data_IF_979988789193
#
_entry.id   IF_979988789193
#
_cell.length_a   1.000
_cell.length_b   1.000
_cell.length_c   1.000
_cell.angle_alpha   90.00
_cell.angle_beta   90.00
_cell.angle_gamma   90.00
#
_symmetry.space_group_name_H-M   'P 1'
#
loop_
_entity.id
_entity.type
_entity.pdbx_description
1 polymer ?
#
# COMPACT_ATOMS: atom_id res chain seq x y z
N UNK A 1 -36.92 85.41 -2.52
CA UNK A 1 -37.57 84.57 -1.89
C UNK A 1 -37.96 83.23 -2.51
N UNK A 2 -36.61 83.03 -4.19
CA UNK A 2 -36.73 82.11 -5.42
C UNK A 2 -35.83 81.22 -5.10
N UNK A 3 -34.92 81.80 -4.31
CA UNK A 3 -33.02 81.16 -4.25
C UNK A 3 -33.32 80.01 -3.09
N UNK A 4 -34.51 80.60 -2.27
CA UNK A 4 -34.50 78.83 -0.86
C UNK A 4 -34.73 77.86 -1.32
N UNK A 5 -35.64 78.06 -2.01
CA UNK A 5 -36.33 76.30 -2.92
C UNK A 5 -35.43 75.74 -3.34
N UNK A 6 -34.23 76.53 -4.06
CA UNK A 6 -33.61 75.68 -5.10
C UNK A 6 -32.51 74.91 -4.35
N UNK A 7 -31.73 75.96 -3.46
CA UNK A 7 -30.79 75.07 -2.34
C UNK A 7 -31.50 74.25 -1.64
N UNK A 8 -32.66 74.13 -1.31
CA UNK A 8 -33.49 72.93 -0.60
C UNK A 8 -33.66 71.90 -1.37
N UNK A 9 -33.68 72.03 -3.25
CA UNK A 9 -34.02 70.93 -3.70
C UNK A 9 -32.76 69.98 -4.22
N UNK A 10 -31.64 70.80 -4.05
CA UNK A 10 -30.89 70.47 -4.83
C UNK A 10 -29.36 69.94 -3.33
N UNK A 11 -29.81 70.19 -2.52
CA UNK A 11 -29.52 70.37 -0.77
C UNK A 11 -29.83 68.57 -0.20
N UNK A 12 -30.60 68.66 -0.75
CA UNK A 12 -31.56 67.31 0.53
C UNK A 12 -31.12 65.83 -0.22
N UNK A 13 -31.20 66.23 -1.57
CA UNK A 13 -30.86 65.15 -2.31
C UNK A 13 -29.61 64.33 -2.02
N UNK A 14 -28.46 65.60 -2.00
CA UNK A 14 -27.01 65.57 -1.71
C UNK A 14 -27.05 64.75 -0.54
N UNK A 15 -27.50 65.54 0.81
CA UNK A 15 -27.33 64.95 2.21
C UNK A 15 -27.41 63.46 2.15
N UNK A 16 -29.19 63.09 1.48
CA UNK A 16 -29.69 62.06 1.91
C UNK A 16 -28.41 60.84 0.92
N UNK A 17 -28.03 61.65 -0.47
CA UNK A 17 -27.17 60.42 -0.94
C UNK A 17 -25.76 60.01 -0.27
N UNK A 18 -25.54 61.45 0.30
CA UNK A 18 -24.40 60.84 1.70
C UNK A 18 -24.40 60.19 2.80
N UNK A 19 -25.62 60.91 2.97
CA UNK A 19 -26.19 59.59 4.35
C UNK A 19 -26.55 57.89 3.79
N UNK A 20 -26.78 57.78 2.32
CA UNK A 20 -27.18 56.64 1.87
C UNK A 20 -25.23 55.80 1.67
N UNK A 21 -24.31 56.65 1.43
CA UNK A 21 -22.74 56.08 0.97
C UNK A 21 -22.88 55.59 2.38
N UNK A 22 -22.53 56.78 3.27
CA UNK A 22 -22.19 55.88 4.79
C UNK A 22 -22.57 54.85 5.25
N UNK A 23 -23.90 54.83 5.52
CA UNK A 23 -24.54 53.66 5.75
C UNK A 23 -24.50 52.55 4.87
N UNK A 24 -24.44 52.30 3.82
CA UNK A 24 -23.77 51.40 2.52
C UNK A 24 -22.40 51.00 3.08
N UNK A 25 -21.72 52.08 3.33
CA UNK A 25 -20.24 51.68 3.40
C UNK A 25 -19.98 50.69 5.00
N UNK A 26 -21.19 50.97 5.77
CA UNK A 26 -21.26 50.02 7.20
C UNK A 26 -21.61 48.23 6.49
N UNK A 27 -22.29 48.51 5.62
CA UNK A 27 -23.28 47.26 5.31
C UNK A 27 -22.36 46.67 4.20
N UNK A 28 -21.49 47.34 3.39
CA UNK A 28 -20.84 46.67 2.46
C UNK A 28 -19.43 46.34 2.39
N UNK A 29 -19.21 44.76 2.66
CA UNK A 29 -17.74 43.78 3.02
C UNK A 29 -17.17 43.67 1.82
N UNK A 30 -15.64 44.26 1.95
CA UNK A 30 -14.83 44.16 0.88
C UNK A 30 -13.76 42.96 1.81
N UNK A 31 -13.44 41.74 0.98
CA UNK A 31 -12.40 40.75 0.93
C UNK A 31 -11.54 41.68 0.82
N UNK A 32 -10.39 40.80 1.97
CA UNK A 32 -8.98 41.11 1.69
C UNK A 32 -8.22 39.47 1.79
N UNK A 33 -7.75 40.22 0.29
CA UNK A 33 -7.08 38.71 -0.37
C UNK A 33 -5.71 38.40 -0.22
N UNK A 34 -4.99 37.07 -0.60
CA UNK A 34 -3.19 37.33 -0.54
C UNK A 34 -3.41 36.66 -2.01
N UNK A 35 -2.58 37.02 -2.72
CA UNK A 35 -2.68 36.41 -4.08
C UNK A 35 -1.47 35.49 -4.45
N UNK A 36 -0.97 34.30 -4.57
CA UNK A 36 0.09 33.02 -5.06
C UNK A 36 -0.60 32.46 -5.83
N UNK A 37 0.78 32.02 -6.76
CA UNK A 37 0.74 31.06 -7.65
C UNK A 37 0.67 29.30 -6.86
N UNK A 38 -0.41 29.01 -7.53
CA UNK A 38 -1.01 27.32 -7.10
C UNK A 38 -0.50 26.42 -7.64
N UNK A 39 -0.60 25.16 -7.62
CA UNK A 39 -1.24 24.29 -7.91
C UNK A 39 -1.61 22.94 -7.55
N UNK A 40 -2.32 22.31 -8.63
CA UNK A 40 -3.35 21.39 -8.72
C UNK A 40 -2.62 19.93 -8.12
N UNK A 41 -2.58 19.53 -7.21
CA UNK A 41 -2.28 18.04 -6.63
C UNK A 41 -3.21 17.17 -6.38
N UNK A 42 -2.89 15.79 -6.00
CA UNK A 42 -3.75 14.66 -5.83
C UNK A 42 -4.06 14.72 -4.35
N UNK A 43 -5.16 14.38 -3.69
CA UNK A 43 -5.39 14.49 -2.38
C UNK A 43 -4.42 13.34 -1.40
N UNK A 44 -3.91 12.43 -2.24
CA UNK A 44 -2.76 11.56 -2.07
C UNK A 44 -2.04 10.33 -2.98
N UNK A 45 -0.86 10.09 -2.81
CA UNK A 45 -0.34 9.39 -3.67
C UNK A 45 -0.70 7.87 -3.11
N UNK A 46 -1.32 7.24 -4.19
CA UNK A 46 -1.65 5.64 -3.96
C UNK A 46 -0.61 4.87 -3.27
N UNK A 47 0.12 4.63 -4.15
CA UNK A 47 1.43 4.11 -3.85
C UNK A 47 2.71 4.35 -4.77
N UNK A 48 4.06 4.61 -4.47
CA UNK A 48 5.27 4.47 -5.14
C UNK A 48 5.47 2.75 -5.56
N UNK A 49 5.50 3.36 -7.44
CA UNK A 49 5.71 1.91 -8.08
C UNK A 49 6.83 1.63 -8.34
N UNK A 50 7.50 0.74 -7.64
CA UNK A 50 9.16 0.54 -7.36
C UNK A 50 9.74 -0.67 -8.03
N UNK A 51 11.14 -0.74 -8.62
CA UNK A 51 11.86 -1.95 -8.53
C UNK A 51 11.37 -2.74 -7.97
N UNK A 52 11.35 -4.19 -7.82
CA UNK A 52 11.26 -5.09 -6.75
C UNK A 52 12.15 -6.42 -7.33
N UNK A 53 12.68 -6.33 -8.32
CA UNK A 53 13.65 -7.42 -8.35
C UNK A 53 15.00 -6.58 -9.69
N UNK A 54 16.10 -7.20 -9.45
CA UNK A 54 17.18 -6.49 -10.31
C UNK A 54 17.34 -7.65 -11.37
N UNK A 55 16.59 -8.68 -11.88
CA UNK A 55 16.47 -9.27 -12.77
C UNK A 55 15.77 -8.35 -14.21
N UNK A 56 16.32 -8.77 -15.68
CA UNK A 56 15.72 -8.10 -16.75
C UNK A 56 14.06 -7.45 -16.71
N UNK A 57 13.30 -6.57 -17.13
CA UNK A 57 12.47 -6.37 -17.43
C UNK A 57 11.90 -6.74 -18.54
N UNK A 58 10.96 -8.24 -18.32
CA UNK A 58 11.01 -8.62 -19.58
C UNK A 58 9.14 -7.79 -20.78
N UNK A 59 8.74 -7.29 -19.60
CA UNK A 59 7.90 -6.32 -20.43
C UNK A 59 7.20 -5.12 -19.53
N UNK A 60 7.05 -4.28 -20.04
CA UNK A 60 6.92 -3.34 -19.45
C UNK A 60 5.62 -2.57 -19.78
N UNK A 61 4.43 -2.43 -18.76
CA UNK A 61 2.95 -1.83 -19.13
C UNK A 61 3.11 -0.24 -18.40
N UNK A 62 3.76 -0.04 -18.07
CA UNK A 62 4.19 1.55 -17.62
C UNK A 62 3.66 2.18 -18.59
N UNK A 63 2.68 3.03 -18.71
CA UNK A 63 2.24 4.28 -19.61
C UNK A 63 2.04 5.48 -18.63
N UNK A 64 2.20 6.21 -18.75
CA UNK A 64 1.94 8.01 -18.64
C UNK A 64 0.38 8.20 -18.61
N UNK A 65 0.02 8.41 -17.61
CA UNK A 65 -1.63 9.09 -17.35
C UNK A 65 -2.63 8.05 -17.78
N UNK A 66 -1.96 6.83 -17.59
CA UNK A 66 -3.27 5.15 -18.18
C UNK A 66 -3.30 5.04 -16.77
N UNK A 67 -4.99 4.99 -16.81
CA UNK A 67 -5.80 4.37 -15.86
C UNK A 67 -5.79 2.84 -15.49
N UNK A 68 -5.46 2.10 -14.96
CA UNK A 68 -5.07 1.12 -14.05
C UNK A 68 -5.98 0.74 -13.23
N UNK A 69 -6.22 -0.33 -12.83
CA UNK A 69 -7.27 -1.59 -12.02
C UNK A 69 -6.34 -1.74 -11.32
N UNK A 70 -6.56 -2.06 -9.88
CA UNK A 70 -6.02 -2.82 -8.66
C UNK A 70 -6.18 -4.42 -9.66
N UNK A 71 -4.77 -4.94 -9.16
CA UNK A 71 -4.42 -6.41 -9.78
C UNK A 71 -4.10 -6.43 -11.28
N UNK A 72 -4.01 -4.99 -12.06
CA UNK A 72 -3.16 -4.92 -13.22
C UNK A 72 -2.18 -5.16 -13.54
N UNK A 73 -0.96 -5.74 -14.02
CA UNK A 73 0.19 -5.77 -14.20
C UNK A 73 0.58 -4.70 -14.88
N UNK A 74 1.57 -4.33 -13.91
CA UNK A 74 2.19 -2.66 -14.23
C UNK A 74 3.80 -3.35 -15.08
N UNK A 75 4.60 -4.08 -14.59
CA UNK A 75 5.57 -4.85 -14.89
C UNK A 75 5.94 -6.20 -14.44
N UNK A 76 6.92 -6.47 -15.59
CA UNK A 76 6.81 -8.34 -15.66
C UNK A 76 8.40 -8.55 -15.59
N UNK A 77 8.80 -8.96 -14.66
CA UNK A 77 10.38 -9.48 -15.39
C UNK A 77 10.45 -10.36 -15.38
N UNK A 78 12.09 -11.19 -15.84
CA UNK A 78 12.52 -12.19 -16.28
C UNK A 78 12.03 -13.61 -15.30
N UNK A 79 11.56 -14.46 -15.04
CA UNK A 79 11.45 -15.61 -14.15
C UNK A 79 11.71 -16.83 -14.00
N UNK A 80 12.73 -17.17 -14.91
CA UNK A 80 12.87 -18.83 -15.11
C UNK A 80 13.63 -19.17 -14.06
N UNK A 81 14.74 -18.57 -13.28
CA UNK A 81 15.44 -18.84 -12.47
C UNK A 81 14.72 -19.26 -11.14
N UNK A 82 13.83 -18.13 -10.94
CA UNK A 82 12.75 -18.18 -10.00
C UNK A 82 11.59 -19.44 -10.01
N UNK A 83 11.62 -19.83 -10.94
CA UNK A 83 10.48 -20.91 -11.17
C UNK A 83 10.93 -22.07 -11.09
N UNK A 84 12.17 -22.37 -11.99
CA UNK A 84 12.92 -23.41 -11.85
C UNK A 84 13.41 -23.72 -9.90
N UNK A 85 13.67 -22.54 -9.21
CA UNK A 85 13.88 -22.96 -7.78
C UNK A 85 12.96 -23.50 -6.98
N UNK A 86 11.88 -22.84 -7.40
CA UNK A 86 10.61 -23.10 -6.51
C UNK A 86 9.96 -24.67 -6.82
N UNK A 87 10.29 -24.58 -8.01
CA UNK A 87 9.49 -26.04 -8.88
C UNK A 87 10.70 -27.15 -7.94
N UNK A 88 11.85 -26.74 -7.78
CA UNK A 88 12.88 -28.31 -7.20
C UNK A 88 12.94 -28.42 -5.83
N UNK A 89 12.44 -27.28 -5.07
CA UNK A 89 12.08 -27.39 -3.78
C UNK A 89 10.82 -27.87 -3.79
N UNK A 90 9.89 -27.39 -4.36
CA UNK A 90 8.52 -28.18 -3.95
C UNK A 90 8.41 -29.71 -4.27
N UNK A 91 9.46 -29.97 -5.11
CA UNK A 91 9.54 -31.52 -5.87
C UNK A 91 10.26 -32.27 -4.22
N UNK A 92 11.33 -31.57 -3.96
CA UNK A 92 11.59 -32.51 -2.80
C UNK A 92 10.79 -32.48 -1.53
N UNK A 93 10.05 -31.25 -1.44
CA UNK A 93 8.87 -31.21 -0.22
C UNK A 93 8.12 -32.47 -0.69
N UNK A 94 7.23 -32.59 -1.61
CA UNK A 94 6.51 -33.52 -1.81
C UNK A 94 7.49 -34.81 -1.73
N UNK A 95 8.22 -35.19 -2.08
CA UNK A 95 9.11 -36.55 -2.04
C UNK A 95 9.58 -36.54 -0.24
N UNK A 96 9.56 -36.01 0.73
CA UNK A 96 9.63 -36.05 1.71
C UNK A 96 8.54 -36.31 2.82
N UNK A 97 7.46 -35.51 2.29
CA UNK A 97 6.17 -35.77 2.25
C UNK A 97 5.46 -37.07 2.19
N UNK A 98 5.71 -38.05 1.02
CA UNK A 98 5.61 -39.06 0.97
C UNK A 98 6.27 -40.73 1.65
N UNK A 99 7.37 -39.87 1.85
CA UNK A 99 8.70 -40.68 2.72
C UNK A 99 8.01 -40.58 4.41
N UNK A 100 6.85 -38.95 4.83
CA UNK A 100 6.38 -38.99 6.03
C UNK A 100 5.56 -40.19 6.31
N UNK A 101 4.71 -40.29 4.98
CA UNK A 101 3.21 -40.96 5.02
C UNK A 101 3.76 -42.41 5.27
N UNK A 102 4.82 -42.82 4.59
CA UNK A 102 4.80 -44.33 4.32
C UNK A 102 5.29 -44.90 5.90
N UNK A 103 6.33 -43.97 6.28
CA UNK A 103 7.05 -43.86 7.65
C UNK A 103 6.02 -44.06 8.61
N UNK A 104 4.50 -43.53 9.08
CA UNK A 104 3.61 -43.30 9.29
C UNK A 104 2.65 -44.79 9.39
N UNK A 105 2.90 -45.27 8.34
CA UNK A 105 2.27 -46.29 7.54
C UNK A 105 2.92 -47.76 8.61
N UNK A 106 4.29 -47.46 8.40
CA UNK A 106 5.33 -48.47 9.38
C UNK A 106 5.02 -48.70 10.64
N UNK A 107 5.32 -46.84 11.43
CA UNK A 107 4.81 -46.95 12.72
C UNK A 107 3.47 -47.75 12.98
N UNK A 108 2.30 -47.25 12.28
CA UNK A 108 0.79 -47.94 12.11
C UNK A 108 0.95 -49.40 12.53
N UNK A 109 1.88 -50.23 11.44
CA UNK A 109 1.83 -51.76 11.60
C UNK A 109 2.52 -52.33 12.40
N UNK A 110 3.96 -50.90 13.11
CA UNK A 110 4.08 -51.92 14.07
C UNK A 110 3.33 -51.86 15.32
N UNK A 111 2.76 -50.64 15.43
CA UNK A 111 1.79 -50.31 16.88
C UNK A 111 1.07 -51.93 16.70
N UNK A 112 0.01 -52.16 15.69
CA UNK A 112 -0.86 -53.23 15.30
C UNK A 112 -0.64 -54.46 15.49
N UNK A 113 0.91 -54.56 14.90
CA UNK A 113 1.41 -56.32 14.43
C UNK A 113 1.12 -57.09 13.31
N UNK A 114 0.28 -55.78 11.71
CA UNK A 114 0.02 -56.28 11.22
C UNK A 114 0.39 -55.29 9.79
N UNK A 115 0.75 -56.03 8.63
CA UNK A 115 1.50 -55.05 7.63
C UNK A 115 0.22 -54.79 6.92
N UNK A 116 0.41 -52.81 7.45
CA UNK A 116 -0.80 -51.96 6.67
C UNK A 116 -0.51 -51.70 5.00
N UNK A 117 0.95 -51.90 4.68
CA UNK A 117 1.35 -51.63 3.43
C UNK A 117 0.52 -52.37 2.07
N UNK A 118 0.16 -51.13 1.28
CA UNK A 118 -0.30 -52.06 0.12
C UNK A 118 0.83 -52.62 -1.39
N UNK A 119 0.03 -53.74 -1.97
CA UNK A 119 0.80 -53.73 -2.67
C UNK A 119 1.62 -53.30 -3.71
N UNK A 120 3.01 -52.80 -4.27
CA UNK A 120 3.44 -52.03 -4.83
C UNK A 120 3.71 -50.21 -4.01
N UNK A 121 3.40 -50.23 -2.79
CA UNK A 121 3.21 -49.04 -2.46
C UNK A 121 4.67 -48.34 -1.26
N UNK A 122 5.79 -49.08 -1.50
CA UNK A 122 7.17 -49.19 -0.85
C UNK A 122 8.04 -48.62 -1.61
N UNK A 123 7.78 -47.51 -1.70
CA UNK A 123 8.64 -46.38 -2.69
C UNK A 123 10.06 -46.20 -1.80
N UNK A 124 9.99 -46.16 -0.50
CA UNK A 124 11.42 -46.51 0.50
C UNK A 124 11.95 -47.39 1.65
N UNK A 125 10.87 -48.71 1.01
CA UNK A 125 11.61 -49.69 1.55
C UNK A 125 11.02 -50.24 3.40
N UNK A 126 10.13 -49.51 3.45
CA UNK A 126 9.72 -49.78 4.81
C UNK A 126 8.86 -50.53 5.21
N UNK A 127 8.52 -51.45 4.04
CA UNK A 127 7.74 -52.73 4.12
C UNK A 127 8.97 -53.91 4.84
N UNK A 128 9.96 -54.05 4.02
CA UNK A 128 11.22 -54.81 4.58
C UNK A 128 11.40 -54.59 5.91
N UNK A 129 11.06 -53.27 6.42
CA UNK A 129 11.60 -52.93 7.82
C UNK A 129 10.53 -53.56 9.04
N UNK A 130 9.45 -53.71 8.32
CA UNK A 130 8.06 -54.41 9.31
C UNK A 130 8.93 -55.87 8.86
N UNK A 131 8.70 -56.27 7.22
CA UNK A 131 9.23 -57.82 7.43
C UNK A 131 10.55 -58.50 8.59
N UNK A 132 11.54 -57.39 8.86
CA UNK A 132 12.87 -57.77 9.74
C UNK A 132 12.33 -57.90 11.10
N UNK A 133 11.17 -57.09 11.71
CA UNK A 133 10.50 -56.80 12.83
C UNK A 133 10.10 -58.03 12.97
N UNK A 134 9.01 -58.74 12.17
CA UNK A 134 8.43 -60.21 12.29
C UNK A 134 9.39 -61.21 12.23
N UNK A 135 10.20 -61.25 11.23
CA UNK A 135 11.22 -62.20 11.26
C UNK A 135 12.27 -62.63 12.68
N UNK A 136 12.12 -61.36 13.95
CA UNK A 136 13.15 -61.21 14.77
C UNK A 136 11.78 -61.73 15.75
N UNK A 137 10.54 -61.27 15.56
CA UNK A 137 9.36 -61.56 16.47
C UNK A 137 9.90 -63.49 16.65
N UNK A 138 9.44 -64.01 15.14
CA UNK A 138 9.77 -65.48 15.66
C UNK A 138 11.00 -66.11 15.15
N UNK A 139 11.89 -65.85 15.32
CA UNK A 139 13.46 -66.01 16.12
C UNK A 139 12.88 -65.93 17.64
N UNK A 140 12.73 -65.33 18.09
CA UNK A 140 12.52 -65.11 19.47
C UNK A 140 11.05 -65.92 20.00
N UNK A 141 10.09 -66.52 19.49
CA UNK A 141 9.18 -67.61 19.51
C UNK A 141 9.91 -68.61 19.51
N UNK A 142 10.54 -68.95 18.00
CA UNK A 142 11.28 -70.73 17.97
C UNK A 142 12.38 -70.89 18.81
N UNK A 143 13.01 -69.69 19.63
CA UNK A 143 14.08 -69.96 20.24
C UNK A 143 13.64 -70.20 21.99
N UNK A 144 12.36 -70.35 22.22
CA UNK A 144 11.89 -71.14 23.04
C UNK A 144 10.86 -72.35 23.34
N UNK A 145 10.70 -72.81 22.07
CA UNK A 145 10.49 -74.08 21.90
C UNK A 145 11.49 -75.14 21.68
N UNK A 146 12.75 -74.66 21.16
CA UNK A 146 13.54 -75.45 21.02
C UNK A 146 14.33 -75.94 22.19
N UNK A 147 14.55 -74.87 23.48
CA UNK A 147 14.65 -75.44 24.83
C UNK A 147 13.90 -76.41 25.63
N UNK A 148 13.40 -77.36 25.14
CA UNK A 148 12.70 -78.49 25.57
C UNK A 148 13.59 -79.75 26.86
N UNK A 149 14.07 -78.93 27.27
CA UNK A 149 14.82 -79.37 28.58
C UNK A 149 14.78 -78.46 29.91
N UNK A 150 13.88 -78.66 30.68
CA UNK A 150 13.11 -78.44 31.98
C UNK A 150 14.12 -77.40 32.93
N UNK A 151 13.13 -76.41 32.25
CA UNK A 151 12.94 -75.43 33.08
C UNK A 151 11.91 -74.44 32.54
N UNK A 152 10.93 -74.09 33.30
CA UNK A 152 9.67 -73.52 32.43
C UNK A 152 10.17 -72.11 32.93
N UNK A 153 10.67 -71.44 31.27
CA UNK A 153 10.91 -70.47 30.94
C UNK A 153 9.36 -69.40 31.12
N UNK A 154 9.45 -68.53 32.11
CA UNK A 154 8.71 -67.84 32.89
C UNK A 154 7.27 -67.18 31.34
N UNK A 155 6.53 -67.40 31.25
CA UNK A 155 5.96 -66.63 29.68
C UNK A 155 5.91 -64.92 29.72
N UNK A 156 6.25 -64.89 31.23
CA UNK A 156 6.42 -63.28 31.58
C UNK A 156 7.69 -62.59 30.82
N UNK A 157 8.83 -63.66 30.24
CA UNK A 157 10.22 -63.13 30.43
C UNK A 157 9.89 -62.88 28.63
N UNK A 158 9.00 -63.84 27.44
CA UNK A 158 9.02 -63.64 26.43
C UNK A 158 8.26 -62.72 26.18
N UNK A 159 7.16 -62.02 26.82
CA UNK A 159 6.27 -61.11 26.38
C UNK A 159 7.22 -59.33 26.62
N UNK A 160 8.25 -59.61 27.63
CA UNK A 160 9.12 -58.57 28.15
C UNK A 160 10.12 -58.17 27.18
N UNK A 161 10.42 -59.23 25.82
CA UNK A 161 11.36 -59.33 25.19
C UNK A 161 10.76 -59.06 23.85
N UNK A 162 9.64 -59.32 23.55
CA UNK A 162 8.96 -58.98 22.19
C UNK A 162 8.19 -57.20 22.76
N UNK A 163 8.08 -57.20 23.83
CA UNK A 163 7.52 -55.84 24.22
C UNK A 163 8.41 -54.65 23.89
N UNK A 164 10.30 -55.31 24.28
CA UNK A 164 11.46 -54.29 24.06
C UNK A 164 11.89 -54.40 22.87
N UNK A 165 11.77 -55.80 21.82
CA UNK A 165 11.89 -55.80 20.54
C UNK A 165 10.63 -54.39 19.85
N UNK A 166 9.61 -54.65 20.18
CA UNK A 166 8.71 -53.54 19.37
C UNK A 166 8.82 -51.89 20.16
N UNK A 167 9.12 -51.74 21.01
CA UNK A 167 9.72 -50.40 21.70
C UNK A 167 10.85 -50.23 20.73
N UNK A 168 11.57 -50.81 20.90
CA UNK A 168 13.17 -50.51 19.53
C UNK A 168 12.64 -49.97 18.47
N UNK A 169 12.16 -50.76 17.66
CA UNK A 169 12.07 -50.24 16.16
C UNK A 169 10.52 -49.43 16.67
N UNK A 170 9.73 -49.04 17.58
CA UNK A 170 8.76 -48.26 17.38
C UNK A 170 10.02 -46.55 17.92
N UNK A 171 10.84 -46.75 18.61
CA UNK A 171 11.90 -45.63 19.23
C UNK A 171 12.22 -44.82 18.05
N UNK A 172 12.79 -45.85 17.14
CA UNK A 172 14.18 -45.52 15.59
C UNK A 172 12.45 -45.44 14.66
N UNK A 173 11.63 -45.12 14.87
CA UNK A 173 10.67 -44.43 13.71
C UNK A 173 9.92 -43.77 13.94
N UNK A 174 9.99 -43.29 15.70
CA UNK A 174 9.75 -41.87 15.83
C UNK A 174 10.80 -40.96 16.12
N UNK A 175 11.92 -41.34 16.10
CA UNK A 175 12.90 -40.69 15.89
C UNK A 175 13.23 -40.36 14.33
N UNK A 176 13.18 -40.93 13.36
CA UNK A 176 13.10 -40.61 11.98
C UNK A 176 11.95 -39.82 11.62
N UNK A 177 10.60 -40.07 12.11
CA UNK A 177 9.88 -39.25 12.19
C UNK A 177 9.96 -38.20 12.45
N UNK A 178 10.50 -37.38 13.42
CA UNK A 178 10.63 -36.22 14.13
C UNK A 178 11.72 -36.06 13.61
N UNK A 179 13.20 -36.43 12.97
CA UNK A 179 14.04 -35.66 11.98
C UNK A 179 13.20 -35.17 11.27
N UNK A 180 12.27 -36.32 10.28
CA UNK A 180 11.29 -35.93 8.70
C UNK A 180 10.77 -34.91 8.94
N UNK A 181 9.98 -34.95 10.10
CA UNK A 181 9.20 -33.57 9.97
C UNK A 181 9.96 -32.19 10.25
N UNK A 182 11.19 -32.27 10.80
CA UNK A 182 11.86 -31.19 11.24
C UNK A 182 12.02 -30.35 9.86
N UNK A 183 12.61 -31.58 8.87
CA UNK A 183 13.12 -31.04 7.86
C UNK A 183 12.27 -30.63 6.64
N UNK A 184 10.96 -31.26 6.47
CA UNK A 184 10.03 -30.76 5.87
C UNK A 184 9.44 -29.28 6.24
N UNK A 185 9.51 -28.74 8.03
CA UNK A 185 9.17 -27.48 8.03
C UNK A 185 10.02 -26.64 7.37
N UNK A 186 11.61 -26.62 7.77
CA UNK A 186 12.60 -26.30 6.72
C UNK A 186 12.09 -25.51 5.56
N UNK A 187 11.78 -26.97 4.62
CA UNK A 187 11.36 -27.33 3.41
C UNK A 187 10.53 -26.41 2.62
N UNK A 188 9.82 -25.92 3.47
CA UNK A 188 7.87 -25.39 3.61
C UNK A 188 8.37 -24.09 3.55
N UNK A 189 9.05 -23.69 5.06
CA UNK A 189 10.06 -22.65 4.72
C UNK A 189 10.42 -21.43 3.54
N UNK A 190 11.51 -22.76 2.87
CA UNK A 190 12.32 -22.28 1.63
C UNK A 190 11.32 -21.98 0.43
N UNK A 191 10.12 -23.24 0.11
CA UNK A 191 9.51 -23.01 -1.01
C UNK A 191 8.86 -21.61 -0.78
N UNK A 192 8.07 -21.57 0.39
CA UNK A 192 7.46 -20.30 0.50
C UNK A 192 8.40 -18.89 0.64
N UNK A 193 9.31 -18.87 0.79
CA UNK A 193 10.10 -17.77 0.31
C UNK A 193 10.76 -17.75 -1.18
N UNK A 194 10.98 -18.78 -1.92
CA UNK A 194 10.78 -19.05 -3.55
C UNK A 194 9.62 -18.38 -3.62
N UNK A 195 8.50 -18.62 -3.25
CA UNK A 195 7.18 -18.33 -3.97
C UNK A 195 7.05 -17.05 -3.60
N UNK A 196 7.48 -16.23 -2.78
CA UNK A 196 7.76 -14.72 -2.02
C UNK A 196 8.73 -14.11 -3.54
N UNK A 197 10.10 -14.83 -3.68
CA UNK A 197 10.82 -14.09 -4.92
C UNK A 197 10.43 -14.18 -6.00
N UNK A 198 9.30 -15.01 -6.40
CA UNK A 198 8.37 -15.08 -7.81
C UNK A 198 7.67 -14.15 -7.72
N UNK A 199 7.06 -13.96 -6.39
CA UNK A 199 5.70 -12.89 -6.83
C UNK A 199 6.69 -11.64 -6.61
N UNK A 200 7.86 -11.54 -6.71
CA UNK A 200 8.32 -10.11 -6.82
C UNK A 200 8.90 -9.97 -8.13
N UNK A 201 9.16 -10.88 -9.15
CA UNK A 201 9.18 -10.58 -10.51
C UNK A 201 7.76 -10.27 -11.12
N UNK A 202 6.73 -9.83 -10.27
CA UNK A 202 5.60 -9.04 -11.43
C UNK A 202 5.24 -7.74 -10.38
N UNK A 203 5.03 -6.79 -10.82
CA UNK A 203 4.95 -5.60 -10.25
C UNK A 203 3.22 -5.58 -10.34
N UNK A 204 2.32 -5.57 -9.66
CA UNK A 204 0.63 -4.90 -9.85
C UNK A 204 0.36 -4.07 -8.95
N UNK A 205 -0.98 -3.10 -9.46
CA UNK A 205 -1.54 -2.15 -9.43
C UNK A 205 -2.25 -2.40 -7.83
N UNK A 206 -1.62 -2.02 -6.83
CA UNK A 206 -2.56 -2.08 -5.36
C UNK A 206 -4.14 -1.76 -5.43
N UNK A 207 -4.56 -0.52 -6.44
CA UNK A 207 -5.49 0.25 -6.02
C UNK A 207 -5.74 0.69 -7.63
N UNK A 208 -7.06 0.94 -7.64
CA UNK A 208 -7.64 1.83 -9.04
C UNK A 208 -6.75 3.07 -9.03
N UNK A 209 -6.13 3.38 -10.04
CA UNK A 209 -5.76 5.08 -10.17
C UNK A 209 -5.02 5.57 -11.82
N UNK A 210 -4.41 6.67 -11.69
CA UNK A 210 -3.83 7.11 -12.89
C UNK A 210 -2.05 7.13 -12.42
N UNK A 211 -1.64 6.46 -13.30
CA UNK A 211 -0.28 6.30 -13.30
C UNK A 211 0.63 7.76 -13.80
N UNK A 212 1.60 8.24 -12.96
CA UNK A 212 2.53 9.43 -13.38
C UNK A 212 3.93 8.43 -13.49
N UNK A 213 4.67 8.48 -14.76
CA UNK A 213 5.96 7.65 -14.98
C UNK A 213 6.73 8.79 -14.06
N UNK A 214 7.60 8.53 -13.20
CA UNK A 214 9.13 9.40 -12.59
C UNK A 214 9.83 9.29 -13.40
N UNK A 215 10.29 7.80 -13.58
CA UNK A 215 11.79 7.35 -14.68
C UNK A 215 11.24 6.01 -15.71
N UNK A 216 11.13 6.61 -16.74
CA UNK A 216 11.32 5.38 -17.82
C UNK A 216 12.06 4.20 -17.62
N UNK A 217 11.44 3.41 -17.93
CA UNK A 217 11.84 1.99 -17.54
C UNK A 217 11.82 1.33 -19.44
N UNK A 218 12.92 0.88 -19.85
CA UNK A 218 12.74 0.06 -21.09
C UNK A 218 12.79 -0.91 -20.89
N UNK A 219 12.41 -2.06 -21.80
CA UNK A 219 12.28 -3.78 -21.90
C UNK A 219 13.93 -4.25 -21.78
N UNK A 220 13.80 -5.17 -21.22
CA UNK A 220 15.00 -6.05 -21.39
C UNK A 220 16.42 -5.08 -20.53
N UNK A 221 15.91 -4.16 -19.61
CA UNK A 221 16.50 -3.50 -18.35
C UNK A 221 17.19 -3.69 -17.76
N UNK A 222 18.26 -3.48 -16.70
CA UNK A 222 17.97 -4.05 -15.57
C UNK A 222 17.54 -2.76 -14.41
N UNK A 223 16.44 -2.81 -13.87
CA UNK A 223 16.83 -1.47 -12.53
C UNK A 223 16.74 -2.02 -11.55
N UNK A 224 17.65 -1.39 -10.79
CA UNK A 224 17.89 -1.51 -9.35
C UNK A 224 16.73 -1.79 -8.18
N UNK A 225 16.40 -3.01 -7.75
CA UNK A 225 15.76 -2.45 -6.69
C UNK A 225 14.92 -1.44 -5.73
N UNK A 226 14.00 -1.21 -5.48
CA UNK A 226 13.69 -0.12 -4.69
C UNK A 226 13.78 1.59 -5.35
N UNK A 227 14.31 1.49 -6.61
CA UNK A 227 14.34 2.43 -8.00
C UNK A 227 12.77 2.97 -8.08
N UNK A 228 12.24 3.95 -7.85
CA UNK A 228 11.07 4.10 -7.93
C UNK A 228 10.47 4.55 -9.71
N UNK A 229 9.94 3.61 -10.12
CA UNK A 229 9.42 3.86 -11.54
C UNK A 229 8.34 5.19 -11.83
N UNK A 230 7.01 4.57 -11.40
CA UNK A 230 6.32 5.77 -11.31
C UNK A 230 5.38 6.07 -10.01
N UNK A 231 4.39 6.58 -10.03
CA UNK A 231 3.42 6.75 -8.68
C UNK A 231 1.80 6.75 -9.27
N UNK A 232 1.28 6.42 -8.71
CA UNK A 232 0.07 5.81 -8.69
C UNK A 232 -0.72 7.03 -8.03
N UNK A 233 -1.78 7.44 -8.22
CA UNK A 233 -2.86 8.38 -7.86
C UNK A 233 -3.75 8.20 -8.19
N UNK A 234 -5.25 8.92 -7.21
CA UNK A 234 -6.51 8.69 -7.21
C UNK A 234 -6.86 9.19 -9.08
N UNK A 235 -7.95 8.96 -9.97
CA UNK A 235 -8.53 9.20 -11.21
C UNK A 235 -9.16 10.42 -10.40
N UNK A 236 -8.99 11.38 -11.17
CA UNK A 236 -9.75 12.80 -10.56
C UNK A 236 -11.46 12.77 -11.41
N UNK A 237 -11.86 11.89 -12.21
CA UNK A 237 -12.81 11.96 -12.75
C UNK A 237 -13.54 10.89 -11.68
N UNK A 238 -13.06 10.11 -10.88
CA UNK A 238 -13.59 9.08 -9.72
C UNK A 238 -14.04 10.49 -8.18
N UNK A 239 -13.28 10.54 -7.92
CA UNK A 239 -12.55 11.40 -6.59
C UNK A 239 -13.70 12.71 -6.70
N UNK A 240 -13.04 13.49 -7.82
CA UNK A 240 -13.76 14.71 -8.03
C UNK A 240 -13.19 15.84 -6.68
N UNK A 241 -11.92 15.21 -6.34
CA UNK A 241 -11.19 16.04 -5.20
C UNK A 241 -10.03 16.19 -5.48
N UNK A 242 -9.47 17.38 -5.24
CA UNK A 242 -8.28 17.76 -5.39
C UNK A 242 -7.54 18.69 -4.55
N UNK A 243 -6.06 18.86 -3.93
CA UNK A 243 -5.48 19.96 -3.48
C UNK A 243 -4.91 20.76 -4.49
N UNK A 244 -5.18 22.07 -3.70
CA UNK A 244 -4.67 23.36 -4.31
C UNK A 244 -3.14 23.82 -3.04
N UNK A 245 -2.28 23.67 -3.72
CA UNK A 245 -0.92 23.85 -2.95
C UNK A 245 -0.45 25.32 -3.39
N UNK A 246 0.19 26.29 -2.29
CA UNK A 246 0.65 27.57 -2.78
C UNK A 246 1.54 28.35 -1.52
N UNK A 247 1.86 29.05 -1.80
CA UNK A 247 2.93 29.47 -0.84
C UNK A 247 2.47 30.91 -0.72
N UNK A 248 2.70 31.07 0.61
CA UNK A 248 1.78 32.37 0.75
C UNK A 248 3.05 32.96 2.15
N UNK A 249 4.10 34.46 2.11
CA UNK A 249 5.01 34.93 3.22
C UNK A 249 4.00 34.88 4.16
N UNK A 250 5.46 34.52 5.11
CA UNK A 250 5.52 34.93 6.67
C UNK A 250 4.18 36.53 7.18
N UNK A 251 4.69 37.32 6.43
CA UNK A 251 3.75 38.23 6.96
C UNK A 251 2.13 38.17 6.66
N UNK A 252 1.71 37.25 5.94
CA UNK A 252 0.32 36.75 5.91
C UNK A 252 -0.26 35.68 6.58
N UNK A 253 0.55 35.13 6.80
CA UNK A 253 0.52 33.57 7.14
C UNK A 253 -0.32 33.57 8.72
N UNK A 254 0.03 34.42 9.46
CA UNK A 254 -0.90 34.62 10.88
C UNK A 254 -2.34 34.78 10.85
N UNK A 255 -2.59 35.46 9.36
CA UNK A 255 -4.54 35.81 9.17
C UNK A 255 -4.74 34.62 8.21
N UNK A 256 -4.19 33.77 8.40
CA UNK A 256 -5.05 32.31 7.54
C UNK A 256 -5.56 31.52 8.56
N UNK A 257 -6.18 30.96 8.44
CA UNK A 257 -7.20 30.02 9.31
C UNK A 257 -7.66 28.42 8.49
N UNK A 258 -7.64 27.97 9.10
CA UNK A 258 -8.06 26.55 8.45
C UNK A 258 -9.59 26.86 8.00
N UNK A 259 -10.33 26.08 7.25
CA UNK A 259 -11.42 26.69 6.64
C UNK A 259 -11.88 27.87 5.93
N UNK A 260 -10.57 28.43 5.66
CA UNK A 260 -10.87 29.97 5.11
C UNK A 260 -11.32 29.87 3.04
N UNK A 261 -11.82 30.17 3.03
CA UNK A 261 -12.28 30.59 1.29
C UNK A 261 -10.79 30.38 0.53
N UNK A 262 -10.63 29.75 -0.73
CA UNK A 262 -10.02 30.04 -1.50
C UNK A 262 -10.26 29.41 -3.05
N UNK A 263 -9.50 30.34 -4.14
CA UNK A 263 -9.72 30.33 -5.15
C UNK A 263 -9.12 30.45 -5.73
N UNK A 264 -8.64 29.19 -7.12
CA UNK A 264 -7.71 28.97 -8.20
C UNK A 264 -8.02 29.58 -9.35
N UNK A 265 -7.54 30.20 -9.90
CA UNK A 265 -8.22 30.63 -11.48
C UNK A 265 -6.80 29.71 -12.61
N UNK A 266 -7.16 28.99 -13.01
CA UNK A 266 -6.71 28.19 -14.22
C UNK A 266 -7.02 29.72 -15.75
N UNK A 267 -5.80 30.30 -15.98
CA UNK A 267 -6.24 31.01 -17.62
C UNK A 267 -6.20 30.24 -18.39
N UNK A 268 -5.86 29.07 -18.61
CA UNK A 268 -6.41 28.69 -20.35
C UNK A 268 -6.56 26.95 -19.48
N UNK A 269 -7.57 26.51 -19.39
CA UNK A 269 -7.94 24.82 -19.50
C UNK A 269 -8.97 24.47 -20.44
N UNK A 270 -8.81 24.24 -21.22
CA UNK A 270 -9.54 24.30 -22.93
C UNK A 270 -9.62 25.71 -23.35
N UNK A 271 -10.56 25.79 -23.96
CA UNK A 271 -10.64 27.44 -24.68
C UNK A 271 -11.23 28.13 -23.56
N UNK A 272 -11.60 28.41 -22.27
CA UNK A 272 -12.17 29.18 -21.42
C UNK A 272 -11.22 29.20 -20.01
N UNK A 273 -11.21 30.36 -19.15
CA UNK A 273 -10.66 30.21 -17.71
C UNK A 273 -11.40 29.35 -16.59
N UNK A 274 -10.75 28.83 -15.73
CA UNK A 274 -11.48 27.84 -14.84
C UNK A 274 -11.37 28.55 -13.37
N UNK A 275 -12.47 28.65 -13.14
CA UNK A 275 -12.26 29.00 -11.01
C UNK A 275 -12.57 28.14 -10.09
N UNK A 276 -11.70 27.27 -9.67
CA UNK A 276 -12.04 26.37 -8.53
C UNK A 276 -11.08 26.83 -7.40
N UNK A 277 -13.28 26.85 -6.49
CA UNK A 277 -13.23 27.03 -4.96
C UNK A 277 -12.90 26.20 -4.36
N UNK A 278 -12.10 26.29 -3.34
CA UNK A 278 -11.77 25.44 -2.09
C UNK A 278 -11.73 26.10 -0.89
N UNK A 279 -11.29 25.31 0.44
CA UNK A 279 -10.82 25.95 1.75
C UNK A 279 -9.68 25.17 1.96
N UNK A 280 -8.94 26.18 2.89
CA UNK A 280 -7.78 25.70 3.79
C UNK A 280 -8.29 24.38 4.44
N UNK A 281 -7.34 23.58 4.14
CA UNK A 281 -7.40 22.31 4.33
C UNK A 281 -6.39 22.35 5.76
N UNK A 282 -4.72 22.85 5.59
CA UNK A 282 -3.61 22.88 6.27
C UNK A 282 -2.47 23.91 5.76
N UNK A 283 -2.28 24.43 6.95
CA UNK A 283 -0.99 25.56 7.04
C UNK A 283 0.40 24.80 7.48
N UNK A 284 1.10 24.74 7.08
CA UNK A 284 2.42 24.22 7.22
C UNK A 284 2.97 25.13 8.44
N UNK A 285 3.68 23.93 9.98
CA UNK A 285 4.29 24.60 10.74
C UNK A 285 5.69 25.22 10.37
N UNK A 286 5.73 25.02 9.51
CA UNK A 286 7.58 25.15 9.35
C UNK A 286 7.38 26.44 7.63
N UNK A 287 8.33 27.63 7.46
CA UNK A 287 9.00 27.78 6.78
C UNK A 287 9.60 27.49 5.68
N UNK A 288 9.66 27.35 4.62
CA UNK A 288 10.51 27.08 3.42
C UNK A 288 11.20 28.25 3.29
N UNK A 289 12.61 28.57 3.39
CA UNK A 289 13.53 29.84 2.65
C UNK A 289 13.63 30.26 1.56
N UNK A 290 13.46 31.28 0.92
CA UNK A 290 13.41 31.25 -0.32
C UNK A 290 13.93 32.69 -0.33
N UNK A 291 14.56 33.02 -1.96
CA UNK A 291 15.31 34.31 -2.05
C UNK A 291 14.93 35.56 -1.94
N UNK A 292 13.39 35.33 -1.95
CA UNK A 292 12.18 37.02 -1.06
C UNK A 292 11.80 36.52 0.27
N UNK A 293 12.47 35.44 1.02
CA UNK A 293 12.34 35.66 2.38
C UNK A 293 11.49 33.92 2.74
N UNK A 294 11.33 33.76 3.81
CA UNK A 294 10.87 32.90 4.30
C UNK A 294 9.02 32.77 3.93
N UNK A 295 8.56 31.60 3.01
CA UNK A 295 7.04 31.10 3.12
C UNK A 295 6.75 29.89 3.80
N UNK A 296 5.35 29.69 3.68
CA UNK A 296 4.86 28.98 4.19
C UNK A 296 3.52 28.21 3.25
N UNK A 297 3.55 26.76 3.33
CA UNK A 297 3.15 26.21 1.90
C UNK A 297 1.64 25.94 2.91
N UNK A 298 0.64 26.47 1.77
CA UNK A 298 -1.03 26.30 2.22
C UNK A 298 -1.54 25.21 1.31
N UNK A 299 -2.34 24.74 2.03
CA UNK A 299 -3.01 23.41 1.04
C UNK A 299 -4.40 23.82 1.17
N UNK A 300 -5.35 23.62 0.37
CA UNK A 300 -6.55 23.99 0.41
C UNK A 300 -7.42 22.94 -0.48
N UNK A 301 -8.26 22.14 0.25
CA UNK A 301 -9.27 21.12 -0.51
C UNK A 301 -10.35 21.64 -1.73
N UNK A 302 -10.34 21.14 -2.23
CA UNK A 302 -11.31 21.54 -3.50
C UNK A 302 -12.23 20.09 -3.97
N UNK A 303 -13.26 20.40 -4.01
CA UNK A 303 -14.36 19.62 -5.30
C UNK A 303 -14.61 20.08 -6.27
N UNK A 304 -14.43 19.27 -7.74
CA UNK A 304 -14.47 19.84 -8.82
C UNK A 304 -16.22 19.21 -9.07
N UNK A 305 -16.81 20.08 -10.24
CA UNK A 305 -17.97 19.73 -11.18
C UNK A 305 -17.29 18.65 -11.56
N UNK A 306 -18.16 17.37 -12.46
CA UNK A 306 -17.94 16.94 -13.49
C UNK A 306 -17.71 17.42 -14.67
N UNK A 307 -17.76 18.54 -15.14
CA UNK A 307 -16.86 19.11 -16.50
C UNK A 307 -15.43 19.78 -15.96
N UNK A 308 -15.79 20.58 -14.61
CA UNK A 308 -14.18 20.61 -14.47
C UNK A 308 -13.15 19.83 -14.44
N UNK A 309 -13.54 19.02 -13.82
CA UNK A 309 -12.66 16.94 -13.67
C UNK A 309 -12.03 16.57 -14.79
N UNK A 310 -12.99 16.87 -16.22
CA UNK A 310 -13.03 16.06 -17.10
C UNK A 310 -11.72 17.19 -17.77
N UNK A 311 -11.78 18.37 -17.53
CA UNK A 311 -10.05 19.27 -18.02
C UNK A 311 -9.35 19.86 -17.44
N UNK A 312 -9.63 19.03 -15.80
CA UNK A 312 -8.46 19.77 -15.02
C UNK A 312 -7.63 18.28 -15.10
N UNK A 313 -6.15 18.64 -14.91
CA UNK A 313 -4.90 17.56 -14.64
C UNK A 313 -3.88 18.01 -13.12
N UNK A 314 -3.51 16.79 -12.31
CA UNK A 314 -2.60 16.97 -11.90
C UNK A 314 -1.28 18.20 -12.31
N UNK A 315 -0.53 18.89 -11.29
CA UNK A 315 0.51 19.44 -11.84
C UNK A 315 0.22 20.84 -12.51
N UNK A 316 -1.26 21.55 -12.75
CA UNK A 316 -1.53 22.51 -13.49
C UNK A 316 -1.71 23.89 -12.49
N UNK A 317 -0.98 24.74 -13.14
CA UNK A 317 -0.51 25.93 -12.19
C UNK A 317 -1.46 27.61 -12.49
N UNK A 318 -2.18 27.75 -11.40
CA UNK A 318 -2.54 29.06 -11.89
C UNK A 318 -2.31 30.24 -10.76
N UNK A 319 -3.34 31.05 -10.63
CA UNK A 319 -3.78 32.61 -9.74
C UNK A 319 -4.43 31.82 -8.25
N UNK A 320 -3.84 31.83 -7.41
CA UNK A 320 -4.15 31.20 -6.23
C UNK A 320 -4.92 32.94 -5.74
N UNK A 321 -6.13 33.23 -4.92
CA UNK A 321 -6.90 34.25 -4.38
C UNK A 321 -6.89 33.54 -2.96
N UNK A 322 -6.43 33.59 -1.59
CA UNK A 322 -7.08 33.25 -0.68
C UNK A 322 -7.48 34.44 0.37
N UNK A 323 -9.14 33.92 0.75
CA UNK A 323 -9.38 35.30 1.38
C UNK A 323 -8.74 35.34 3.04
N UNK A 324 -8.30 36.47 3.22
CA UNK A 324 -7.84 36.67 4.71
C UNK A 324 -8.93 37.13 5.46
N UNK A 325 -9.47 38.28 5.41
CA UNK A 325 -10.49 38.78 5.99
C UNK A 325 -11.53 39.14 5.41
N UNK A 326 -12.45 39.74 5.94
CA UNK A 326 -13.71 40.85 5.47
C UNK A 326 -13.78 41.47 6.36
N UNK A 327 -13.78 42.80 6.00
CA UNK A 327 -13.83 43.98 6.21
C UNK A 327 -14.63 44.95 6.10
N UNK A 328 -15.47 45.68 6.59
CA UNK A 328 -16.55 46.64 5.94
C UNK A 328 -16.05 47.89 5.18
N UNK A 329 -16.61 48.39 4.23
CA UNK A 329 -15.19 49.62 3.51
C UNK A 329 -15.28 50.30 4.72
N UNK A 330 -16.08 51.01 5.18
CA UNK A 330 -15.48 51.93 6.50
C UNK A 330 -14.37 51.51 7.12
N UNK A 331 -14.35 50.23 8.17
CA UNK A 331 -13.26 49.35 8.53
C UNK A 331 -12.18 49.61 7.65
N UNK A 332 -12.07 49.26 6.19
CA UNK A 332 -10.94 49.35 5.17
C UNK A 332 -10.21 50.52 5.07
N UNK A 333 -11.30 51.69 5.04
CA UNK A 333 -11.10 52.88 5.10
C UNK A 333 -10.62 53.68 5.98
N UNK A 334 -11.22 53.43 7.02
CA UNK A 334 -10.30 53.72 8.70
C UNK A 334 -8.71 53.46 8.74
N UNK A 335 -8.82 52.10 8.57
CA UNK A 335 -7.34 51.20 8.88
C UNK A 335 -6.28 51.73 7.61
N UNK A 336 -6.97 52.01 6.57
CA UNK A 336 -5.91 53.04 5.41
C UNK A 336 -5.87 54.06 5.69
N UNK A 337 -6.30 55.03 6.16
CA UNK A 337 -5.93 56.75 6.32
C UNK A 337 -4.91 56.20 7.86
N UNK A 338 -5.43 55.41 8.88
CA UNK A 338 -4.88 55.23 10.12
C UNK A 338 -3.30 54.88 9.98
N UNK A 339 -2.96 53.52 8.91
CA UNK A 339 -1.88 53.07 8.67
C UNK A 339 -1.22 54.07 7.76
N UNK A 340 -1.31 55.24 7.53
CA UNK A 340 -0.79 56.44 6.67
C UNK A 340 -0.34 57.36 7.42
N UNK A 341 -1.08 57.38 8.81
CA UNK A 341 -0.42 58.53 9.69
C UNK A 341 0.60 57.84 10.81
N UNK A 342 0.61 56.81 10.32
CA UNK A 342 2.12 56.17 11.28
C UNK A 342 3.49 55.52 10.32
#
# INVERSE_FOLDING_TARGET
RRYHNFTTLLVFPLVLFVVFLVSFSFWAKKEIVVQAIGTVEATRIIALIQSTSDNPIMANYLTSNKVVKKGETLIQYTETTEISQKDNLQQKLDLLKRQETQLKILKSSLEQGSNLFQEDDDEFGYQSTFSTYVSQLDELETSVQNNDGGFVTDDTSISSKKLALKNQFLQEVVQQLSTLQSQIIDLEGKVNQAGFQLSSTQIQAPEDGILHIVQPAKQSTVVATGTELAQLYPNILDTREVLISYYVSSEYVSNLKKGQVVRLFLDKVGNHGVTIKGSIESIDGFATETEKGNVFRITAKAKLTTKEAQNIKYGLQGHVTSVIAKKTYFDYVKDKVLNQLN
#
